data_IF_774396376769
#
_entry.id   IF_774396376769
#
_cell.length_a   1.000
_cell.length_b   1.000
_cell.length_c   1.000
_cell.angle_alpha   90.00
_cell.angle_beta   90.00
_cell.angle_gamma   90.00
#
_symmetry.space_group_name_H-M   'P 1'
#
loop_
_entity.id
_entity.type
_entity.pdbx_description
1 polymer ?
#
# COMPACT_ATOMS: atom_id res chain seq x y z
N UNK A 1 46.90 2.49 -46.35
CA UNK A 1 46.57 2.47 -44.49
C UNK A 1 45.28 2.41 -44.48
N UNK A 2 44.65 1.72 -43.70
CA UNK A 2 43.24 1.52 -43.39
C UNK A 2 43.04 1.78 -42.54
N UNK A 3 41.38 2.45 -42.37
CA UNK A 3 40.81 2.64 -41.35
C UNK A 3 39.09 2.26 -41.66
N UNK A 4 39.00 1.28 -41.49
CA UNK A 4 37.99 0.60 -41.31
C UNK A 4 36.80 1.41 -40.02
N UNK A 5 35.73 2.13 -40.24
CA UNK A 5 34.93 2.46 -39.24
C UNK A 5 34.16 1.11 -38.87
N UNK A 6 34.16 1.08 -37.37
CA UNK A 6 33.65 -0.03 -37.00
C UNK A 6 32.09 0.38 -36.53
N UNK A 7 31.05 -0.17 -37.72
CA UNK A 7 29.94 0.13 -37.70
C UNK A 7 30.00 -0.22 -36.52
N UNK A 8 28.76 -0.11 -35.19
CA UNK A 8 28.25 -0.40 -34.35
C UNK A 8 27.18 -1.38 -34.52
N UNK A 9 27.37 -2.64 -34.55
CA UNK A 9 26.18 -3.54 -34.25
C UNK A 9 25.89 -3.59 -33.49
N UNK A 10 24.62 -2.55 -32.38
CA UNK A 10 23.85 -3.00 -31.83
C UNK A 10 23.18 -4.30 -31.68
N UNK A 11 23.67 -5.28 -31.24
CA UNK A 11 22.32 -6.56 -31.03
C UNK A 11 21.17 -5.62 -31.02
N UNK A 12 20.31 -6.21 -31.87
CA UNK A 12 18.83 -6.02 -31.63
C UNK A 12 18.08 -6.28 -30.28
N UNK A 13 19.18 -7.36 -29.46
CA UNK A 13 18.68 -7.67 -27.94
C UNK A 13 19.01 -6.42 -27.02
N UNK A 14 19.76 -5.66 -27.57
CA UNK A 14 20.04 -4.32 -26.26
C UNK A 14 18.98 -3.24 -26.66
N UNK A 15 18.46 -3.21 -27.59
CA UNK A 15 17.17 -2.31 -27.67
C UNK A 15 16.11 -2.66 -26.89
N UNK A 16 15.77 -4.13 -27.29
CA UNK A 16 14.91 -5.13 -26.57
C UNK A 16 15.05 -5.09 -25.17
N UNK A 17 15.97 -5.46 -24.74
CA UNK A 17 16.47 -4.88 -23.18
C UNK A 17 16.23 -3.62 -22.33
N UNK A 18 16.63 -2.44 -23.51
CA UNK A 18 16.28 -0.53 -23.02
C UNK A 18 14.84 -0.90 -22.67
N UNK A 19 13.91 -1.05 -24.04
CA UNK A 19 12.25 -0.98 -23.76
C UNK A 19 11.79 -1.54 -22.79
N UNK A 20 12.47 -3.34 -22.28
CA UNK A 20 12.16 -4.03 -21.01
C UNK A 20 12.35 -3.28 -19.82
N UNK A 21 13.63 -2.70 -19.43
CA UNK A 21 14.10 -1.90 -18.49
C UNK A 21 13.58 -0.92 -18.24
N UNK A 22 12.45 -0.17 -18.98
CA UNK A 22 12.09 1.15 -18.83
C UNK A 22 10.47 1.24 -18.47
N UNK A 23 10.00 0.33 -19.17
CA UNK A 23 8.52 -0.67 -19.14
C UNK A 23 7.95 -1.09 -17.57
N UNK A 24 9.43 -1.86 -17.11
CA UNK A 24 8.94 -2.62 -16.03
C UNK A 24 7.90 -3.59 -16.21
N UNK A 25 8.07 -4.31 -17.43
CA UNK A 25 6.52 -5.19 -17.62
C UNK A 25 7.66 -6.28 -18.47
N UNK A 26 7.67 -7.62 -17.67
CA UNK A 26 8.48 -8.71 -18.05
C UNK A 26 8.57 -9.21 -19.43
N UNK A 27 9.45 -9.30 -19.96
CA UNK A 27 9.32 -9.70 -21.14
C UNK A 27 8.70 -11.07 -21.63
N UNK A 28 7.78 -11.09 -21.59
CA UNK A 28 6.88 -11.76 -21.97
C UNK A 28 5.81 -11.47 -22.93
N UNK A 29 5.86 -12.60 -24.14
CA UNK A 29 4.84 -12.88 -25.42
C UNK A 29 3.46 -12.02 -24.67
N UNK A 30 2.81 -11.13 -25.70
CA UNK A 30 1.60 -10.81 -24.88
C UNK A 30 0.50 -11.76 -24.56
N UNK A 31 0.45 -13.44 -25.29
CA UNK A 31 -0.46 -14.39 -24.92
C UNK A 31 -0.14 -15.51 -23.80
N UNK A 32 1.19 -15.15 -23.44
CA UNK A 32 1.57 -15.85 -22.33
C UNK A 32 1.71 -15.22 -21.20
N UNK A 33 1.20 -13.49 -21.16
CA UNK A 33 1.14 -12.74 -20.10
C UNK A 33 -0.21 -12.92 -19.51
N UNK A 34 -1.42 -12.99 -20.59
CA UNK A 34 -2.61 -13.08 -20.71
C UNK A 34 -2.98 -14.36 -20.19
N UNK A 35 -2.35 -15.64 -20.39
CA UNK A 35 -2.49 -17.20 -19.60
C UNK A 35 -1.97 -17.16 -18.45
N UNK A 36 -0.99 -16.30 -17.76
CA UNK A 36 -0.57 -16.17 -16.31
C UNK A 36 -1.76 -15.58 -15.39
N UNK A 37 -2.09 -14.15 -16.46
CA UNK A 37 -3.16 -13.54 -15.40
C UNK A 37 -4.40 -14.28 -15.03
N UNK A 38 -4.64 -15.15 -16.00
CA UNK A 38 -6.08 -16.19 -16.07
C UNK A 38 -5.71 -17.34 -14.99
N UNK A 39 -4.69 -17.98 -15.31
CA UNK A 39 -4.11 -18.98 -14.08
C UNK A 39 -4.14 -18.20 -12.40
N UNK A 40 -3.44 -17.11 -12.27
CA UNK A 40 -3.83 -16.71 -11.13
C UNK A 40 -4.89 -16.42 -10.22
N UNK A 41 -6.00 -16.38 -11.56
CA UNK A 41 -7.40 -15.01 -11.18
C UNK A 41 -8.07 -16.67 -10.84
N UNK A 42 -8.05 -17.25 -11.75
CA UNK A 42 -8.30 -18.97 -11.48
C UNK A 42 -8.18 -19.64 -10.18
N UNK A 43 -6.72 -19.77 -9.78
CA UNK A 43 -6.29 -19.89 -8.79
C UNK A 43 -7.26 -18.99 -7.21
N UNK A 44 -6.81 -18.46 -7.49
CA UNK A 44 -7.47 -17.22 -6.55
C UNK A 44 -8.86 -17.16 -5.94
N UNK A 45 -9.74 -17.36 -7.50
CA UNK A 45 -11.46 -17.97 -7.70
C UNK A 45 -11.48 -19.67 -6.58
N UNK A 46 -10.87 -20.57 -7.00
CA UNK A 46 -10.55 -21.73 -7.10
C UNK A 46 -10.58 -22.36 -5.04
N UNK A 47 -9.41 -21.16 -4.94
CA UNK A 47 -8.68 -21.17 -3.61
C UNK A 47 -9.47 -21.12 -2.20
N UNK A 48 -10.91 -21.09 -2.37
CA UNK A 48 -12.09 -20.68 -1.89
C UNK A 48 -12.09 -20.58 -0.39
N UNK A 49 -10.97 -19.19 -0.04
CA UNK A 49 -10.21 -18.84 0.93
C UNK A 49 -10.97 -17.41 0.66
N UNK A 50 -12.63 -17.36 0.79
CA UNK A 50 -13.10 -15.87 1.03
C UNK A 50 -12.46 -15.88 2.29
N UNK A 51 -11.70 -14.25 3.27
CA UNK A 51 -12.33 -14.21 4.10
C UNK A 51 -13.56 -14.14 4.38
N UNK A 52 -13.69 -14.92 5.53
CA UNK A 52 -15.36 -15.18 5.89
C UNK A 52 -15.90 -13.95 6.32
N UNK A 53 -15.06 -12.47 6.61
CA UNK A 53 -15.63 -11.45 6.46
C UNK A 53 -14.71 -10.65 5.78
N UNK A 54 -15.82 -9.49 4.99
CA UNK A 54 -14.60 -8.40 4.46
C UNK A 54 -13.94 -7.92 5.84
N UNK A 55 -12.98 -7.23 5.38
CA UNK A 55 -12.17 -7.07 7.12
C UNK A 55 -12.95 -4.98 6.79
N UNK A 56 -13.26 -5.50 8.46
CA UNK A 56 -14.15 -4.07 8.65
C UNK A 56 -13.25 -3.00 9.15
N UNK A 57 -13.26 -2.66 7.88
CA UNK A 57 -11.92 -1.68 7.82
C UNK A 57 -12.90 0.13 8.34
N UNK A 58 -12.21 0.54 9.33
CA UNK A 58 -13.17 2.42 9.08
C UNK A 58 -13.00 3.21 8.18
N UNK A 59 -14.04 3.84 7.84
CA UNK A 59 -14.17 4.51 6.83
C UNK A 59 -13.36 5.87 6.95
N UNK A 60 -12.66 6.71 6.88
CA UNK A 60 -12.36 7.83 7.38
C UNK A 60 -13.72 9.28 6.58
N UNK A 61 -14.21 9.55 6.96
CA UNK A 61 -15.85 10.28 6.94
C UNK A 61 -15.29 11.91 7.34
N UNK A 62 -14.04 12.29 7.42
CA UNK A 62 -13.84 14.04 7.24
C UNK A 62 -11.94 13.90 6.82
N UNK A 63 -11.66 15.25 6.50
CA UNK A 63 -10.43 15.51 5.60
C UNK A 63 -9.44 14.91 6.50
N UNK A 64 -8.03 14.48 6.26
CA UNK A 64 -7.13 13.98 7.49
C UNK A 64 -6.89 15.00 7.92
N UNK A 65 -6.43 15.59 9.11
CA UNK A 65 -5.26 16.23 9.80
C UNK A 65 -3.91 15.92 10.14
N UNK A 66 -2.79 16.60 8.90
CA UNK A 66 -1.88 16.79 9.27
C UNK A 66 -0.86 17.82 10.03
N UNK A 67 -0.32 17.69 11.33
CA UNK A 67 0.20 17.90 11.63
C UNK A 67 1.83 17.07 12.06
N UNK A 68 2.65 18.07 12.51
CA UNK A 68 3.86 17.34 13.17
C UNK A 68 3.84 16.41 13.82
N UNK A 69 4.52 15.14 13.43
CA UNK A 69 4.58 13.74 13.82
C UNK A 69 2.90 12.86 14.22
N UNK A 70 2.09 14.09 13.71
CA UNK A 70 0.59 13.52 13.99
C UNK A 70 -0.06 13.23 12.65
N UNK A 71 -1.16 12.45 12.73
CA UNK A 71 -2.66 12.67 11.48
C UNK A 71 -3.32 12.26 12.77
N UNK A 72 -4.44 12.98 12.51
CA UNK A 72 -5.53 12.91 12.83
C UNK A 72 -7.00 12.60 11.89
N UNK A 73 -7.30 11.26 12.43
CA UNK A 73 -8.39 10.84 11.21
C UNK A 73 -9.54 10.59 12.05
N UNK A 74 -10.96 11.13 11.38
CA UNK A 74 -12.13 10.92 12.19
C UNK A 74 -13.10 9.38 11.41
N UNK A 75 -13.00 8.94 11.72
CA UNK A 75 -13.37 7.38 11.08
C UNK A 75 -15.05 6.76 11.41
N UNK A 76 -15.56 6.27 10.83
CA UNK A 76 -16.71 5.29 11.15
C UNK A 76 -16.32 4.04 10.81
N UNK A 77 -17.13 3.45 11.75
CA UNK A 77 -16.96 1.66 11.45
C UNK A 77 -18.22 1.16 10.84
N UNK A 78 -18.15 -0.30 10.60
CA UNK A 78 -19.72 -0.86 10.11
C UNK A 78 -20.72 -0.68 10.87
N UNK A 79 -20.61 -0.54 12.40
CA UNK A 79 -21.18 -0.85 13.42
C UNK A 79 -21.96 0.76 13.74
N UNK A 80 -21.36 1.40 12.67
CA UNK A 80 -21.57 3.04 12.51
C UNK A 80 -21.32 4.09 13.85
N UNK A 81 -20.42 3.74 14.79
CA UNK A 81 -19.47 4.19 15.30
C UNK A 81 -18.39 5.31 15.29
N UNK A 82 -18.66 6.56 15.95
CA UNK A 82 -17.57 7.30 15.06
C UNK A 82 -16.52 8.06 16.16
N UNK A 83 -15.25 7.46 15.59
CA UNK A 83 -13.85 7.38 16.28
C UNK A 83 -13.23 8.54 15.59
N UNK A 84 -12.56 9.12 16.66
CA UNK A 84 -11.06 10.04 16.34
C UNK A 84 -10.35 9.11 17.09
N UNK A 85 -8.99 9.09 15.79
CA UNK A 85 -7.96 8.44 16.24
C UNK A 85 -6.76 9.25 15.79
N UNK A 86 -5.30 9.49 17.20
CA UNK A 86 -4.27 10.03 16.50
C UNK A 86 -3.51 9.13 16.48
N UNK A 87 -2.97 8.90 14.92
CA UNK A 87 -1.87 8.30 14.21
C UNK A 87 -0.61 8.86 14.71
N UNK A 88 0.36 8.22 15.08
CA UNK A 88 1.16 8.75 15.82
C UNK A 88 2.63 7.16 15.29
N UNK A 89 4.04 7.52 14.97
CA UNK A 89 4.71 6.77 14.43
C UNK A 89 4.93 5.78 15.54
N UNK A 90 5.08 6.17 17.26
CA UNK A 90 5.73 5.39 18.35
C UNK A 90 4.29 4.63 18.27
N UNK A 91 3.53 4.85 18.44
CA UNK A 91 1.68 4.40 19.07
C UNK A 91 1.53 3.49 18.06
N UNK A 92 1.60 3.61 16.89
CA UNK A 92 0.85 2.75 15.72
C UNK A 92 1.74 2.21 14.67
N UNK A 93 3.53 2.40 14.91
CA UNK A 93 4.25 2.02 14.16
C UNK A 93 4.23 3.32 12.80
N UNK A 94 5.62 3.09 11.86
CA UNK A 94 5.92 3.72 10.84
C UNK A 94 4.69 3.63 9.54
N UNK A 95 4.44 2.27 9.50
CA UNK A 95 3.66 2.16 8.26
C UNK A 95 2.43 2.50 8.38
N UNK A 96 1.59 2.33 9.71
CA UNK A 96 0.38 2.38 9.63
C UNK A 96 0.63 4.30 9.88
N UNK A 97 1.14 4.96 10.12
CA UNK A 97 1.07 6.44 10.62
C UNK A 97 1.27 6.90 9.06
N UNK A 98 1.98 6.16 8.18
CA UNK A 98 2.25 6.53 6.60
C UNK A 98 1.50 6.30 6.05
N UNK A 99 0.25 5.18 6.02
CA UNK A 99 -0.73 4.58 5.55
C UNK A 99 -1.82 5.85 5.85
N UNK A 100 -2.08 6.07 7.15
CA UNK A 100 -3.25 7.25 7.55
C UNK A 100 -3.07 8.45 7.47
N UNK A 101 -1.47 8.94 7.07
CA UNK A 101 -1.11 10.57 6.70
C UNK A 101 -0.91 10.82 5.35
N UNK A 102 -1.06 9.82 3.99
CA UNK A 102 -1.64 10.16 2.84
C UNK A 102 -2.52 9.69 2.77
N UNK A 103 -3.90 9.11 3.61
CA UNK A 103 -5.02 8.90 3.34
C UNK A 103 -5.85 10.21 3.39
N UNK A 104 -7.05 9.69 2.45
CA UNK A 104 -8.03 11.16 1.90
C UNK A 104 -9.51 10.66 2.74
N UNK A 105 -10.63 12.03 2.53
CA UNK A 105 -11.57 11.56 3.05
C UNK A 105 -12.22 10.41 1.93
N UNK A 106 -13.39 9.49 2.66
CA UNK A 106 -13.80 8.13 1.94
C UNK A 106 -12.69 7.02 1.98
N UNK A 107 -11.80 6.96 2.26
CA UNK A 107 -10.75 5.75 2.32
C UNK A 107 -10.97 5.06 3.22
N UNK A 108 -11.15 3.58 3.14
CA UNK A 108 -11.15 2.98 4.52
C UNK A 108 -9.42 2.30 5.03
N UNK A 109 -9.26 3.02 6.04
CA UNK A 109 -7.76 2.17 7.23
C UNK A 109 -7.81 0.92 7.64
N UNK A 110 -6.73 0.31 7.09
CA UNK A 110 -6.02 -1.50 7.59
C UNK A 110 -6.23 -1.25 9.38
N UNK A 111 -6.85 -1.07 10.20
CA UNK A 111 -6.84 -0.62 11.42
C UNK A 111 -7.66 -1.25 12.18
N UNK A 112 -7.42 -2.59 12.81
CA UNK A 112 -8.78 -3.15 14.35
C UNK A 112 -8.42 -2.18 15.05
N UNK A 113 -9.86 -1.45 15.60
CA UNK A 113 -10.17 -0.88 16.45
C UNK A 113 -9.97 -1.04 17.93
N UNK A 114 -10.11 -1.98 18.21
CA UNK A 114 -9.90 -2.92 19.44
C UNK A 114 -8.25 -2.73 19.59
N UNK A 115 -7.29 -2.56 18.93
CA UNK A 115 -5.59 -2.47 19.04
C UNK A 115 -5.27 -0.87 19.95
N UNK A 116 -6.01 -0.23 18.92
CA UNK A 116 -6.37 1.33 18.84
C UNK A 116 -6.33 1.75 20.70
N UNK A 117 -7.93 1.08 20.98
CA UNK A 117 -8.30 1.45 22.46
C UNK A 117 -7.33 0.72 23.04
N UNK A 118 -7.01 -0.33 23.60
CA UNK A 118 -5.60 -0.48 24.38
C UNK A 118 -4.29 0.21 24.33
N UNK A 119 -4.32 1.19 23.26
CA UNK A 119 -3.04 1.81 23.54
C UNK A 119 -3.19 3.47 23.58
N UNK A 120 -4.45 3.99 24.37
CA UNK A 120 -4.98 5.10 24.82
C UNK A 120 -5.07 4.71 26.16
N UNK A 121 -4.45 3.50 27.07
CA UNK A 121 -4.96 3.85 28.06
C UNK A 121 -3.19 3.25 28.95
N UNK A 122 -2.78 3.80 28.26
CA UNK A 122 -1.10 4.14 28.58
C UNK A 122 -1.17 5.16 29.60
N UNK A 123 -0.79 5.01 31.08
CA UNK A 123 -0.74 6.29 31.50
C UNK A 123 0.14 7.38 31.31
N UNK A 124 0.19 8.60 31.32
CA UNK A 124 0.90 9.25 30.89
C UNK A 124 2.29 9.57 31.84
N UNK A 125 3.50 9.38 31.57
CA UNK A 125 4.40 8.73 32.56
C UNK A 125 4.54 10.59 32.87
N UNK A 126 4.29 11.50 33.50
CA UNK A 126 4.29 12.90 34.56
C UNK A 126 6.17 12.76 34.65
N UNK A 127 7.04 13.14 33.91
CA UNK A 127 7.84 13.79 33.71
C UNK A 127 8.02 14.52 35.19
N UNK A 128 8.12 13.99 36.42
CA UNK A 128 8.70 14.69 37.23
C UNK A 128 9.46 15.45 37.49
N UNK A 129 9.85 17.14 37.50
CA UNK A 129 11.07 17.79 37.83
C UNK A 129 12.32 17.81 38.75
#
# INVERSE_FOLDING_TARGET
MFKAGFKKMIAPDVEELSKYLHSRKPPMEPEAERQLVKDINQEVMNSGKKPDSEPDWPRIIRPVLVRHRHAICRMCTSQGKLTEVIFTPGKHGKLMYTCARHSKWGDRLPVSLEDIQNSENRPIMETED
#
